data_IF_666758976596
#
_entry.id   IF_666758976596
#
_cell.length_a   1.000
_cell.length_b   1.000
_cell.length_c   1.000
_cell.angle_alpha   90.00
_cell.angle_beta   90.00
_cell.angle_gamma   90.00
#
_symmetry.space_group_name_H-M   'P 1'
#
loop_
_entity.id
_entity.type
_entity.pdbx_description
1 polymer ?
#
# COMPACT_ATOMS: atom_id res chain seq x y z
N UNK A 1 15.95 10.86 5.73
CA UNK A 1 15.04 11.27 4.71
C UNK A 1 14.65 10.31 3.59
N UNK A 2 13.20 10.39 3.43
CA UNK A 2 12.89 9.81 2.66
C UNK A 2 13.15 9.50 1.16
N UNK A 3 14.02 8.80 0.39
CA UNK A 3 14.49 9.03 -0.83
C UNK A 3 13.43 9.35 -1.88
N UNK A 4 12.59 9.85 -1.75
CA UNK A 4 11.85 10.58 -3.05
C UNK A 4 11.72 11.69 -3.09
N UNK A 5 11.41 12.16 -4.57
CA UNK A 5 11.38 13.69 -4.91
C UNK A 5 9.99 13.96 -5.02
N UNK A 6 9.87 15.53 -4.22
CA UNK A 6 8.29 15.88 -4.12
C UNK A 6 8.04 17.34 -5.37
N UNK A 7 8.57 17.52 -5.62
CA UNK A 7 8.96 18.66 -6.63
C UNK A 7 8.70 18.58 -8.11
N UNK A 8 7.88 17.46 -8.11
CA UNK A 8 7.32 16.84 -9.89
C UNK A 8 7.16 18.46 -10.34
N UNK A 9 6.85 19.10 -9.98
CA UNK A 9 6.61 20.38 -10.90
C UNK A 9 7.46 20.56 -11.43
N UNK A 10 8.50 20.91 -10.91
CA UNK A 10 9.47 21.75 -11.49
C UNK A 10 10.20 21.10 -12.51
N UNK A 11 9.46 19.98 -12.95
CA UNK A 11 10.40 18.69 -13.98
C UNK A 11 11.66 18.53 -14.13
N UNK A 12 12.31 18.69 -12.68
CA UNK A 12 13.69 18.27 -12.77
C UNK A 12 13.93 17.30 -12.00
N UNK A 13 13.51 16.38 -11.67
CA UNK A 13 13.52 14.58 -11.21
C UNK A 13 14.46 14.47 -11.45
N UNK A 14 15.66 14.05 -10.68
CA UNK A 14 16.69 13.40 -10.69
C UNK A 14 16.67 11.97 -11.13
N UNK A 15 15.59 10.68 -10.69
CA UNK A 15 14.92 10.09 -11.25
C UNK A 15 14.91 9.58 -12.61
N UNK A 16 14.36 10.85 -13.38
CA UNK A 16 13.65 11.09 -14.69
C UNK A 16 12.55 10.37 -15.26
N UNK A 17 11.59 10.51 -14.33
CA UNK A 17 10.24 10.02 -14.37
C UNK A 17 9.27 11.51 -14.48
N UNK A 18 10.02 12.44 -13.83
CA UNK A 18 8.85 13.45 -13.68
C UNK A 18 9.46 14.72 -14.31
N UNK A 19 10.11 14.46 -15.60
CA UNK A 19 10.88 15.51 -16.76
C UNK A 19 10.81 15.32 -17.63
N UNK A 20 10.67 16.33 -18.40
CA UNK A 20 11.00 16.63 -19.68
C UNK A 20 12.54 16.96 -20.27
N UNK A 21 13.41 17.02 -19.67
CA UNK A 21 14.90 17.20 -20.12
C UNK A 21 15.11 16.08 -20.29
N UNK A 22 15.82 15.58 -22.17
CA UNK A 22 16.16 14.79 -22.14
C UNK A 22 17.28 14.09 -21.34
N UNK A 23 18.86 14.92 -21.10
CA UNK A 23 19.48 14.56 -20.21
C UNK A 23 19.05 13.89 -18.83
N UNK A 24 17.90 14.43 -18.01
CA UNK A 24 17.62 13.93 -16.84
C UNK A 24 16.53 12.52 -17.40
N UNK A 25 15.91 12.40 -18.43
CA UNK A 25 14.70 11.62 -18.85
C UNK A 25 15.59 9.94 -19.05
N UNK A 26 17.04 10.54 -19.65
CA UNK A 26 17.80 9.25 -20.24
C UNK A 26 18.13 8.14 -18.82
N UNK A 27 18.37 9.07 -17.53
CA UNK A 27 18.45 8.54 -15.93
C UNK A 27 17.76 6.97 -16.25
N UNK A 28 16.67 7.25 -16.44
CA UNK A 28 15.52 6.24 -16.46
C UNK A 28 15.85 5.03 -17.70
N UNK A 29 15.94 3.46 -17.23
CA UNK A 29 16.11 2.51 -18.18
C UNK A 29 14.25 2.38 -17.88
N UNK A 30 13.62 1.83 -18.38
CA UNK A 30 12.62 1.61 -19.04
C UNK A 30 12.28 0.16 -19.02
N UNK A 31 13.35 -0.26 -19.23
CA UNK A 31 13.40 -2.18 -19.19
C UNK A 31 13.07 -2.55 -17.50
N UNK A 32 14.65 -1.90 -17.50
CA UNK A 32 15.13 -2.78 -16.22
C UNK A 32 14.02 -1.97 -14.62
N UNK A 33 13.13 -1.10 -15.58
CA UNK A 33 12.09 -0.01 -14.26
C UNK A 33 11.21 -0.95 -14.48
N UNK A 34 10.46 -1.50 -15.63
CA UNK A 34 9.48 -2.52 -16.04
C UNK A 34 9.76 -3.68 -15.17
N UNK A 35 10.49 -4.67 -14.95
CA UNK A 35 11.13 -5.56 -14.55
C UNK A 35 10.59 -5.36 -13.06
N UNK A 36 11.64 -3.75 -12.50
CA UNK A 36 11.19 -4.35 -10.81
C UNK A 36 9.72 -3.72 -10.57
N UNK A 37 9.57 -3.05 -11.30
CA UNK A 37 7.40 -2.59 -11.25
C UNK A 37 6.90 -4.16 -10.90
N UNK A 38 7.39 -4.62 -12.04
CA UNK A 38 6.69 -6.06 -12.18
C UNK A 38 6.91 -7.13 -10.97
N UNK A 39 7.76 -6.96 -10.56
CA UNK A 39 8.62 -7.97 -9.02
C UNK A 39 7.58 -7.17 -7.95
N UNK A 40 7.44 -5.95 -7.55
CA UNK A 40 6.80 -5.16 -6.50
C UNK A 40 5.28 -5.10 -6.73
N UNK A 41 4.58 -5.01 -7.92
CA UNK A 41 3.39 -5.85 -7.72
C UNK A 41 3.25 -6.98 -7.57
N UNK A 42 3.55 -8.34 -8.25
CA UNK A 42 3.60 -9.36 -7.78
C UNK A 42 3.84 -10.33 -6.13
N UNK A 43 4.93 -8.98 -5.78
CA UNK A 43 5.09 -9.16 -3.81
C UNK A 43 3.84 -8.75 -3.21
N UNK A 44 3.59 -7.66 -3.33
CA UNK A 44 2.08 -6.45 -3.37
C UNK A 44 0.73 -7.78 -3.18
N UNK A 45 0.83 -8.53 -4.69
CA UNK A 45 -0.16 -9.14 -4.68
C UNK A 45 -0.38 -10.73 -4.15
N UNK A 46 0.70 -11.18 -3.66
CA UNK A 46 1.23 -12.32 -2.72
C UNK A 46 1.29 -12.29 -1.29
N UNK A 47 1.34 -10.83 -0.86
CA UNK A 47 1.30 -10.53 0.71
C UNK A 47 0.03 -10.34 0.96
N UNK A 48 -1.27 -9.55 0.17
CA UNK A 48 -2.26 -9.22 -0.23
C UNK A 48 -3.07 -11.07 -0.06
N UNK A 49 -2.79 -11.31 -0.79
CA UNK A 49 -3.83 -12.89 -1.03
C UNK A 49 -3.22 -13.78 0.28
N UNK A 50 -2.25 -13.59 1.01
CA UNK A 50 -1.75 -14.08 2.64
C UNK A 50 -2.23 -13.82 3.66
N UNK A 51 -3.47 -12.00 3.77
CA UNK A 51 -4.27 -11.98 4.43
C UNK A 51 -5.60 -12.22 4.03
N UNK A 52 -5.72 -12.33 2.74
CA UNK A 52 -6.86 -12.83 2.45
C UNK A 52 -7.18 -14.40 3.28
N UNK A 53 -6.19 -15.25 2.97
CA UNK A 53 -6.02 -16.31 3.35
C UNK A 53 -6.52 -16.20 4.80
N UNK A 54 -5.26 -15.70 5.72
CA UNK A 54 -5.49 -15.43 7.39
C UNK A 54 -6.76 -15.41 7.93
N UNK A 55 -7.77 -14.27 6.57
CA UNK A 55 -8.97 -14.35 6.95
C UNK A 55 -10.24 -15.21 6.63
N UNK A 56 -9.54 -16.04 6.50
CA UNK A 56 -10.60 -17.64 5.50
C UNK A 56 -10.95 -17.29 4.61
N UNK A 57 -10.17 -16.47 3.75
CA UNK A 57 -11.43 -15.91 2.13
C UNK A 57 -10.30 -16.75 0.97
N UNK A 58 -10.72 -16.79 0.32
CA UNK A 58 -10.70 -17.81 -0.99
C UNK A 58 -10.12 -16.68 -2.06
N UNK A 59 -10.16 -15.45 -2.01
CA UNK A 59 -10.23 -14.37 -2.94
C UNK A 59 -9.91 -12.85 -1.93
N UNK A 60 -9.35 -11.87 -2.84
CA UNK A 60 -9.20 -10.61 -2.15
C UNK A 60 -11.07 -10.14 -1.64
N UNK A 61 -11.55 -9.85 -3.18
CA UNK A 61 -12.59 -9.50 -3.36
C UNK A 61 -13.66 -10.40 -2.36
N UNK A 62 -13.36 -11.35 -1.29
CA UNK A 62 -14.21 -11.33 -0.25
C UNK A 62 -14.26 -11.27 0.72
N UNK A 63 -12.95 -10.37 1.44
CA UNK A 63 -12.88 -9.34 2.59
C UNK A 63 -14.22 -8.90 2.58
N UNK A 64 -14.24 -8.76 3.93
CA UNK A 64 -15.61 -8.15 3.91
C UNK A 64 -15.22 -7.14 5.64
N UNK A 65 -16.39 -6.22 6.08
CA UNK A 65 -15.74 -5.92 6.86
C UNK A 65 -15.61 -5.57 8.36
N UNK A 66 -16.21 -7.01 8.57
CA UNK A 66 -16.19 -7.94 9.68
C UNK A 66 -14.69 -8.92 9.95
N UNK A 67 -13.94 -8.59 8.56
CA UNK A 67 -11.96 -9.36 9.32
C UNK A 67 -11.50 -8.19 9.41
N UNK A 68 -11.79 -6.98 9.84
CA UNK A 68 -11.06 -6.06 9.92
C UNK A 68 -10.72 -5.91 11.72
N UNK A 69 -9.82 -5.69 12.61
CA UNK A 69 -9.37 -5.39 13.78
C UNK A 69 -8.53 -4.06 13.46
N UNK A 70 -8.88 -3.27 14.92
CA UNK A 70 -8.20 -2.04 15.11
C UNK A 70 -6.65 -2.23 15.84
N UNK A 71 -5.70 -1.45 15.87
CA UNK A 71 -4.67 -1.81 16.85
C UNK A 71 -4.78 -0.43 18.34
N UNK A 72 -5.78 0.38 17.91
CA UNK A 72 -5.75 1.27 18.98
C UNK A 72 -7.18 1.56 19.49
N UNK A 73 -7.07 1.66 20.91
CA UNK A 73 -8.68 2.07 20.97
C UNK A 73 -9.54 3.12 20.52
N UNK A 74 -9.25 4.01 20.06
CA UNK A 74 -9.29 5.31 19.57
C UNK A 74 -9.86 4.60 17.77
N UNK A 75 -8.80 4.12 17.48
CA UNK A 75 -8.99 3.43 16.09
C UNK A 75 -10.65 2.56 16.06
N UNK A 76 -10.84 1.96 17.01
CA UNK A 76 -11.65 0.87 17.13
C UNK A 76 -13.39 1.92 16.87
N UNK A 77 -12.75 2.79 18.32
CA UNK A 77 -14.47 3.47 18.59
C UNK A 77 -14.74 4.10 17.52
N UNK A 78 -13.84 4.98 17.20
CA UNK A 78 -13.98 5.44 15.69
C UNK A 78 -14.71 4.71 14.44
N UNK A 79 -13.99 3.67 14.10
CA UNK A 79 -14.20 2.85 12.93
C UNK A 79 -15.53 1.85 13.25
N UNK A 80 -15.71 1.47 14.14
CA UNK A 80 -16.39 0.43 14.80
C UNK A 80 -16.09 -0.86 14.62
N UNK A 81 -14.73 -0.94 14.47
CA UNK A 81 -14.19 -2.55 14.56
C UNK A 81 -13.69 -3.03 15.76
N UNK A 82 -13.24 -4.38 16.04
CA UNK A 82 -12.93 -4.61 16.81
C UNK A 82 -11.48 -5.02 17.81
N UNK A 83 -11.11 -4.34 18.79
CA UNK A 83 -9.77 -4.31 19.50
C UNK A 83 -9.12 -5.27 19.04
N UNK A 84 -8.19 -5.20 18.31
CA UNK A 84 -7.14 -6.84 18.26
C UNK A 84 -6.95 -7.55 18.80
N UNK A 85 -7.09 -8.68 18.68
CA UNK A 85 -7.05 -10.09 19.86
C UNK A 85 -8.28 -9.83 20.91
N UNK A 86 -9.27 -9.22 20.33
CA UNK A 86 -10.83 -8.92 21.25
C UNK A 86 -11.58 -9.23 20.72
N UNK A 87 -12.79 -9.33 21.18
CA UNK A 87 -14.42 -9.25 20.47
C UNK A 87 -15.16 -7.82 20.80
N UNK A 88 -14.04 -6.88 21.68
CA UNK A 88 -14.72 -5.59 22.35
C UNK A 88 -14.26 -4.59 21.25
N UNK A 89 -15.88 -3.79 21.29
CA UNK A 89 -15.90 -2.43 20.40
C UNK A 89 -15.89 -1.17 21.51
N UNK A 90 -15.13 -0.58 21.62
CA UNK A 90 -15.25 0.43 22.83
C UNK A 90 -16.22 1.76 22.84
N UNK A 91 -17.35 2.08 22.85
CA UNK A 91 -18.51 2.67 22.72
C UNK A 91 -19.62 2.25 22.17
N UNK A 92 -19.37 0.69 21.90
CA UNK A 92 -20.66 -0.28 21.27
C UNK A 92 -21.67 -0.82 22.28
N UNK A 93 -22.94 -0.77 22.35
CA UNK A 93 -23.69 -1.21 23.62
C UNK A 93 -23.66 -3.00 23.93
#
# INVERSE_FOLDING_TARGET
AAGFYDDFQDGRDPAGITTQDPELASRLDPVAAGRRLANYLRVLTMEAQTIARACGKSHLHNLEPEDLVALTIEASAMARVPLAGTSWIPGAK
#
